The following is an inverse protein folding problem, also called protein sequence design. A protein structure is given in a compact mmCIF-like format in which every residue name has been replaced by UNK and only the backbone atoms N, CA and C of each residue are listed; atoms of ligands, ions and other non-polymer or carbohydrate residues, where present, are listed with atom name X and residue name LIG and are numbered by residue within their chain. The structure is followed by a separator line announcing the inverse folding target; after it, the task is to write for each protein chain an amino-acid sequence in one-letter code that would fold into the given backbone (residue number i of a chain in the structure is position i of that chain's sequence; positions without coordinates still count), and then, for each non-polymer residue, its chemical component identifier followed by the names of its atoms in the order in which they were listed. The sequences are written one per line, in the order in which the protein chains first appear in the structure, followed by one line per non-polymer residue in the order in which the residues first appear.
data_IF_669139211858
#
_entry.id   IF_669139211858
#
_cell.length_a   1.000
_cell.length_b   1.000
_cell.length_c   1.000
_cell.angle_alpha   90.00
_cell.angle_beta   90.00
_cell.angle_gamma   90.00
#
_symmetry.space_group_name_H-M   'P 1'
#
loop_
_entity.id
_entity.type
_entity.pdbx_description
1 polymer ?
#
# COMPACT_ATOMS: atom_id res chain seq x y z
N UNK A 1 24.66 2.05 -16.29
CA UNK A 1 24.29 1.11 -15.98
C UNK A 1 23.01 1.06 -15.32
N UNK A 2 22.46 0.52 -15.97
CA UNK A 2 20.77 0.84 -15.23
C UNK A 2 20.53 -0.15 -14.21
N UNK A 3 20.00 0.07 -12.92
CA UNK A 3 19.67 -0.36 -11.46
C UNK A 3 18.30 -0.85 -12.09
N UNK A 4 18.50 -2.55 -11.27
CA UNK A 4 17.28 -3.76 -11.09
C UNK A 4 16.22 -3.43 -10.32
N UNK A 5 14.85 -3.78 -10.37
CA UNK A 5 13.96 -3.83 -9.18
C UNK A 5 14.88 -4.05 -7.80
N UNK A 6 15.58 -5.30 -8.30
CA UNK A 6 16.29 -6.27 -7.04
C UNK A 6 17.39 -5.33 -6.19
N UNK A 7 18.12 -4.37 -6.92
CA UNK A 7 19.04 -3.68 -6.18
C UNK A 7 19.11 -2.83 -5.59
N UNK A 8 17.32 -1.88 -6.33
CA UNK A 8 16.87 -0.89 -5.80
C UNK A 8 16.25 -1.62 -4.20
N UNK A 9 15.29 -2.15 -4.13
CA UNK A 9 14.92 -2.90 -3.16
C UNK A 9 15.80 -3.15 -2.11
N UNK A 10 17.30 -3.96 -2.11
CA UNK A 10 18.31 -5.06 -1.38
C UNK A 10 18.88 -3.00 -0.71
N UNK A 11 18.93 -1.71 -1.67
CA UNK A 11 19.36 -0.41 -1.27
C UNK A 11 18.77 0.41 -0.38
N UNK A 12 17.16 -0.20 0.20
CA UNK A 12 16.14 0.51 1.10
C UNK A 12 16.69 0.02 2.33
N UNK A 13 17.69 1.08 3.15
CA UNK A 13 17.98 1.14 4.91
C UNK A 13 16.50 0.29 5.25
N UNK A 14 16.99 -0.89 6.27
CA UNK A 14 16.09 -1.55 7.06
C UNK A 14 15.79 -0.83 7.96
N UNK A 15 15.09 0.41 8.27
CA UNK A 15 15.20 1.48 9.62
C UNK A 15 13.64 0.39 10.49
N UNK A 16 13.65 0.41 11.62
CA UNK A 16 12.64 -0.28 12.49
C UNK A 16 11.07 0.04 11.61
N UNK A 17 11.11 1.07 11.36
CA UNK A 17 9.73 2.24 11.30
C UNK A 17 9.36 0.95 9.71
N UNK A 18 9.80 0.69 8.63
CA UNK A 18 10.24 0.59 7.98
C UNK A 18 9.45 -1.07 7.70
N UNK A 19 10.60 -2.27 8.41
CA UNK A 19 10.33 -3.21 9.00
C UNK A 19 9.15 -3.28 9.99
N UNK A 20 8.70 -2.86 10.76
CA UNK A 20 7.16 -2.53 11.25
C UNK A 20 6.31 -2.58 10.80
N UNK A 21 6.79 -1.39 9.69
CA UNK A 21 5.06 -1.41 8.56
C UNK A 21 5.13 -2.42 7.57
N UNK A 22 5.84 -3.23 7.56
CA UNK A 22 5.65 -4.28 6.42
C UNK A 22 5.23 -5.71 7.55
N UNK A 23 5.90 -5.95 8.58
CA UNK A 23 4.94 -7.22 9.62
C UNK A 23 3.85 -6.98 10.21
N UNK A 24 3.65 -5.83 10.31
CA UNK A 24 1.98 -5.63 10.22
C UNK A 24 1.05 -6.38 9.15
N UNK A 25 1.51 -6.02 7.73
CA UNK A 25 0.84 -6.66 6.43
C UNK A 25 0.42 -8.06 6.15
N UNK A 26 2.09 -8.26 6.17
CA UNK A 26 2.32 -9.98 5.24
C UNK A 26 3.85 -10.35 6.06
N UNK A 27 3.58 -11.98 5.84
CA UNK A 27 4.92 -12.64 6.22
C UNK A 27 5.82 -12.78 4.87
N UNK A 28 5.16 -13.47 4.07
CA UNK A 28 5.80 -12.92 2.67
C UNK A 28 5.16 -12.64 1.15
N UNK A 29 5.82 -11.94 0.30
CA UNK A 29 4.64 -11.45 -0.99
C UNK A 29 5.76 -11.66 -2.14
N UNK A 30 5.10 -11.75 -3.44
CA UNK A 30 5.61 -11.65 -4.81
C UNK A 30 5.49 -10.28 -4.92
N UNK A 31 6.58 -9.24 -5.74
CA UNK A 31 6.33 -8.63 -6.41
C UNK A 31 6.76 -8.55 -7.82
N UNK A 32 5.91 -7.66 -8.85
CA UNK A 32 6.24 -7.98 -9.96
C UNK A 32 5.99 -6.57 -10.84
N UNK A 33 7.24 -6.26 -11.71
CA UNK A 33 7.56 -5.36 -12.02
C UNK A 33 6.66 -4.69 -13.47
N UNK A 34 5.90 -3.82 -13.45
CA UNK A 34 5.13 -4.42 -15.10
C UNK A 34 6.05 -4.08 -16.18
N UNK A 35 7.32 -2.84 -16.38
CA UNK A 35 7.76 -2.30 -17.15
C UNK A 35 8.58 -3.52 -17.55
N UNK A 36 9.46 -4.36 -16.59
CA UNK A 36 10.17 -4.79 -17.18
C UNK A 36 10.03 -6.36 -16.96
N UNK A 37 9.15 -6.72 -16.17
CA UNK A 37 8.36 -7.97 -16.13
C UNK A 37 9.72 -8.80 -14.83
N UNK A 38 10.33 -7.76 -14.12
CA UNK A 38 11.39 -8.78 -12.61
C UNK A 38 10.04 -8.79 -11.55
N UNK A 39 10.88 -10.10 -11.04
CA UNK A 39 9.96 -10.91 -9.80
C UNK A 39 10.94 -11.00 -9.29
N UNK A 40 10.21 -10.25 -7.96
CA UNK A 40 11.07 -10.61 -6.72
C UNK A 40 10.22 -10.66 -5.44
N UNK A 41 11.15 -11.82 -4.20
CA UNK A 41 10.22 -12.22 -3.01
C UNK A 41 10.48 -10.98 -2.01
N UNK A 42 9.71 -10.77 -1.50
CA UNK A 42 9.97 -9.80 0.03
C UNK A 42 9.34 -10.80 0.97
N UNK A 43 10.07 -11.26 1.86
CA UNK A 43 10.20 -11.99 3.01
C UNK A 43 10.07 -11.49 4.51
N UNK A 44 9.47 -11.44 5.13
CA UNK A 44 9.57 -11.03 6.77
C UNK A 44 10.38 -11.96 7.22
N UNK A 45 11.59 -11.53 7.69
CA UNK A 45 12.30 -12.00 9.14
C UNK A 45 12.05 -11.50 10.30
N UNK A 46 12.46 -12.12 11.54
CA UNK A 46 12.70 -11.30 12.69
C UNK A 46 12.64 -9.97 13.24
N UNK A 47 13.84 -9.52 12.10
CA UNK A 47 14.14 -8.28 12.74
C UNK A 47 14.68 -7.60 11.08
N UNK A 48 14.93 -8.15 9.98
CA UNK A 48 14.63 -7.73 8.52
C UNK A 48 14.11 -8.28 7.73
N UNK A 49 14.05 -7.52 6.54
CA UNK A 49 13.44 -7.85 5.20
C UNK A 49 14.22 -8.82 4.35
N UNK A 50 14.29 -9.64 3.96
CA UNK A 50 14.78 -10.23 3.08
C UNK A 50 13.95 -10.10 1.50
N UNK A 51 15.19 -9.88 0.72
CA UNK A 51 14.37 -9.46 -0.85
C UNK A 51 15.36 -10.36 -1.78
N UNK A 52 15.10 -11.74 -2.54
CA UNK A 52 15.06 -12.15 -3.53
C UNK A 52 14.95 -12.12 -4.75
N UNK A 53 15.39 -12.90 -5.98
CA UNK A 53 15.09 -12.65 -6.89
C UNK A 53 14.15 -14.19 -7.34
N UNK A 54 13.23 -13.52 -8.38
CA UNK A 54 12.18 -14.63 -8.57
C UNK A 54 10.94 -14.47 -7.43
N UNK A 55 9.38 -15.04 -7.64
CA UNK A 55 7.98 -15.28 -6.99
C UNK A 55 8.41 -16.62 -6.29
N UNK A 56 7.91 -16.18 -4.60
CA UNK A 56 7.54 -17.32 -3.69
C UNK A 56 6.56 -18.48 -4.22
N UNK A 57 6.60 -19.79 -3.93
CA UNK A 57 5.87 -20.56 -4.07
C UNK A 57 4.64 -20.42 -3.86
N UNK A 58 4.41 -19.79 -2.16
CA UNK A 58 3.22 -19.92 -1.44
C UNK A 58 2.97 -18.23 -1.11
N UNK A 59 3.00 -17.47 -2.06
CA UNK A 59 3.07 -15.44 -0.80
C UNK A 59 1.51 -15.52 -0.55
N UNK A 60 1.78 -14.23 0.53
CA UNK A 60 0.35 -14.23 0.86
C UNK A 60 -0.51 -13.36 -0.23
N UNK A 61 0.46 -12.60 -1.21
CA UNK A 61 -0.32 -12.27 -2.54
C UNK A 61 1.10 -11.76 -3.13
N UNK A 62 0.57 -11.03 -4.30
CA UNK A 62 1.68 -10.52 -5.34
C UNK A 62 1.31 -9.29 -5.99
N UNK A 63 2.12 -8.20 -5.54
CA UNK A 63 1.70 -7.21 -5.76
C UNK A 63 2.41 -6.61 -7.07
N UNK A 64 1.29 -6.08 -8.24
CA UNK A 64 2.06 -5.02 -9.59
C UNK A 64 2.49 -3.96 -9.15
N UNK A 65 3.46 -3.70 -9.16
CA UNK A 65 4.07 -2.31 -9.15
C UNK A 65 4.81 -1.79 -10.78
N UNK A 66 5.15 -0.47 -10.53
CA UNK A 66 5.28 0.19 -11.58
C UNK A 66 7.12 0.70 -11.18
N UNK A 67 7.68 0.55 -12.48
CA UNK A 67 9.06 1.06 -12.17
C UNK A 67 9.24 2.49 -11.86
N UNK A 68 8.35 3.16 -11.71
CA UNK A 68 7.74 4.85 -10.88
C UNK A 68 8.09 4.57 -9.19
N UNK A 69 7.06 3.79 -8.71
CA UNK A 69 7.28 3.50 -7.62
C UNK A 69 8.38 2.81 -7.00
N UNK A 70 9.63 2.05 -7.31
CA UNK A 70 10.81 1.29 -7.24
C UNK A 70 12.37 2.89 -7.30
N UNK A 71 11.98 3.53 -8.33
CA UNK A 71 12.68 4.68 -8.67
C UNK A 71 12.26 5.75 -7.33
N UNK A 72 11.24 6.30 -6.87
CA UNK A 72 10.49 6.92 -5.45
C UNK A 72 11.04 6.17 -4.68
N UNK A 73 11.12 4.86 -4.15
CA UNK A 73 11.45 4.18 -2.89
C UNK A 73 13.28 4.60 -3.52
N UNK A 74 14.11 4.27 -4.15
CA UNK A 74 15.27 4.52 -4.12
C UNK A 74 15.74 6.17 -4.24
N UNK A 75 15.02 6.80 -4.49
CA UNK A 75 15.65 7.85 -4.86
C UNK A 75 15.62 9.09 -3.18
N UNK A 76 15.08 8.01 -2.67
CA UNK A 76 15.24 8.22 -0.76
C UNK A 76 16.07 7.51 -0.39
N UNK A 77 16.61 6.49 -0.75
CA UNK A 77 17.82 5.69 0.01
C UNK A 77 18.97 6.09 -0.58
N UNK A 78 19.27 7.22 -1.36
CA UNK A 78 20.50 7.06 -1.89
C UNK A 78 21.69 7.41 -0.58
N UNK A 79 21.40 8.75 0.24
CA UNK A 79 22.20 9.14 1.40
C UNK A 79 22.84 8.45 2.60
N UNK A 80 22.18 7.15 2.63
CA UNK A 80 22.91 6.52 3.31
C UNK A 80 22.36 6.46 5.26
N UNK A 81 21.82 7.49 5.59
CA UNK A 81 21.60 7.89 6.63
C UNK A 81 20.26 8.65 6.37
N UNK A 82 19.39 7.25 6.93
CA UNK A 82 17.72 7.63 6.83
C UNK A 82 17.64 7.89 8.44
N UNK A 83 16.98 8.99 8.62
CA UNK A 83 16.16 9.73 9.88
C UNK A 83 14.80 9.42 9.76
N UNK A 84 14.11 9.29 10.86
CA UNK A 84 12.59 8.89 10.94
C UNK A 84 11.74 9.61 10.20
N UNK A 85 11.97 10.57 9.52
CA UNK A 85 11.11 11.82 8.10
C UNK A 85 11.32 10.64 7.14
N UNK A 86 12.48 10.32 6.86
CA UNK A 86 13.12 9.74 5.40
C UNK A 86 11.97 8.36 5.21
N UNK A 87 12.39 7.60 6.58
CA UNK A 87 12.15 6.53 6.92
C UNK A 87 10.01 6.71 6.30
N UNK A 88 9.73 7.55 7.00
CA UNK A 88 8.18 7.59 6.36
C UNK A 88 7.76 8.39 5.27
N UNK A 89 9.23 8.77 4.19
CA UNK A 89 8.62 8.88 2.77
C UNK A 89 8.63 7.28 2.13
N UNK A 90 9.58 6.66 2.52
CA UNK A 90 9.62 5.35 2.04
C UNK A 90 8.44 4.16 2.10
N UNK A 91 8.12 4.49 3.56
CA UNK A 91 6.55 4.19 4.18
C UNK A 91 5.47 4.64 3.00
N UNK A 92 5.29 6.00 3.12
CA UNK A 92 4.34 6.38 2.08
C UNK A 92 4.06 5.72 0.57
N UNK A 93 5.55 5.49 -0.33
CA UNK A 93 5.49 5.05 -1.33
C UNK A 93 4.81 3.54 -1.10
N UNK A 94 5.24 3.19 0.06
CA UNK A 94 4.69 1.30 0.05
C UNK A 94 3.26 1.65 0.54
N UNK A 95 3.00 2.75 1.37
CA UNK A 95 1.13 2.61 1.36
C UNK A 95 0.48 3.06 0.32
N UNK A 96 1.12 3.95 -0.79
CA UNK A 96 0.40 4.33 -1.66
C UNK A 96 0.44 2.59 -2.27
N UNK A 97 1.76 2.24 -3.02
CA UNK A 97 1.74 0.82 -3.67
C UNK A 97 0.61 -0.27 -3.14
N UNK A 98 0.31 -0.47 -2.20
CA UNK A 98 -0.15 -0.93 -1.67
C UNK A 98 -2.13 -0.48 -1.72
N UNK A 99 -2.11 0.35 -1.34
CA UNK A 99 -3.24 1.14 -1.68
C UNK A 99 -4.12 0.23 -3.12
N UNK A 100 -3.05 0.82 -4.55
CA UNK A 100 -2.73 0.63 -5.50
C UNK A 100 -3.55 -0.70 -5.69
N UNK A 101 -2.75 -1.97 -5.11
CA UNK A 101 -2.82 -2.97 -5.30
C UNK A 101 -3.59 -3.83 -5.06
N UNK A 102 -4.55 -3.17 -3.67
CA UNK A 102 -5.69 -3.69 -3.07
C UNK A 102 -6.85 -3.31 -3.93
N UNK A 103 -7.25 -1.63 -4.41
CA UNK A 103 -8.37 -1.33 -5.74
C UNK A 103 -7.89 -1.67 -6.99
N UNK A 104 -6.95 -2.47 -7.08
CA UNK A 104 -7.03 -2.94 -8.61
C UNK A 104 -7.08 -4.76 -8.51
N UNK A 105 -7.87 -5.30 -7.16
CA UNK A 105 -7.84 -6.41 -7.65
C UNK A 105 -9.52 -6.39 -7.55
N UNK A 106 -9.56 -7.70 -8.32
CA UNK A 106 -11.11 -8.01 -9.76
C UNK A 106 -12.32 -7.96 -8.51
N UNK A 107 -11.89 -7.93 -7.43
CA UNK A 107 -13.47 -7.88 -6.33
C UNK A 107 -13.47 -6.50 -5.97
N UNK A 108 -12.37 -5.82 -5.35
CA UNK A 108 -12.42 -4.38 -5.33
C UNK A 108 -12.36 -3.21 -6.14
N UNK A 109 -11.88 -4.42 -7.45
CA UNK A 109 -12.34 -2.94 -8.40
C UNK A 109 -13.55 -3.58 -8.98
N UNK A 110 -14.68 -4.58 -8.90
CA UNK A 110 -16.01 -4.44 -8.88
C UNK A 110 -17.08 -3.49 -8.34
N UNK A 111 -18.35 -3.48 -8.73
CA UNK A 111 -19.34 -2.72 -8.22
C UNK A 111 -19.81 -3.32 -6.89
N UNK A 112 -19.21 -4.33 -6.26
CA UNK A 112 -19.25 -5.20 -5.03
C UNK A 112 -18.28 -4.22 -4.18
N UNK A 113 -16.85 -3.85 -4.84
CA UNK A 113 -15.92 -3.48 -4.08
C UNK A 113 -16.35 -1.80 -3.94
N UNK A 114 -16.68 -1.22 -4.81
CA UNK A 114 -17.30 -0.07 -4.82
C UNK A 114 -18.19 0.35 -3.76
N UNK A 115 -18.84 -0.52 -3.74
CA UNK A 115 -20.01 -0.48 -2.66
C UNK A 115 -19.95 -0.50 -1.31
N UNK A 116 -18.50 -1.61 -1.07
CA UNK A 116 -18.13 -1.43 0.28
C UNK A 116 -17.13 -0.38 0.36
N UNK A 117 -16.38 -0.12 -0.29
CA UNK A 117 -15.45 1.34 -0.30
C UNK A 117 -16.34 2.43 0.56
N UNK A 118 -17.11 2.64 -0.29
CA UNK A 118 -18.21 3.84 -0.12
C UNK A 118 -17.29 5.03 -0.66
N UNK A 119 -16.45 5.30 -1.62
CA UNK A 119 -15.33 6.06 -2.00
C UNK A 119 -16.73 6.76 -3.41
N UNK A 120 -17.03 7.63 -3.00
CA UNK A 120 -18.24 8.05 -4.59
C UNK A 120 -17.46 9.40 -4.93
N UNK A 121 -17.30 8.97 -6.18
CA UNK A 121 -16.14 9.47 -7.46
C UNK A 121 -14.77 9.67 -7.50
N UNK A 122 -14.52 10.83 -6.39
CA UNK A 122 -13.51 11.31 -5.30
C UNK A 122 -13.23 11.79 -3.84
N UNK A 123 -12.14 10.77 -3.74
CA UNK A 123 -11.39 11.06 -1.86
C UNK A 123 -10.12 11.51 -1.84
N UNK A 124 -9.73 12.07 -0.94
CA UNK A 124 -8.63 12.14 -0.55
C UNK A 124 -7.74 11.41 0.71
N UNK A 125 -6.68 10.59 0.93
CA UNK A 125 -6.41 9.79 1.38
C UNK A 125 -5.30 10.87 1.77
N UNK A 126 -4.68 10.58 3.11
CA UNK A 126 -3.23 11.46 4.07
C UNK A 126 -3.14 10.13 5.00
N UNK A 127 -1.62 9.83 5.25
CA UNK A 127 -0.88 9.25 5.78
C UNK A 127 -0.22 9.83 6.62
N UNK A 128 -0.62 9.75 8.56
CA UNK A 128 0.11 10.61 8.70
C UNK A 128 0.75 9.87 9.90
N UNK A 129 2.12 10.27 9.97
CA UNK A 129 3.43 9.89 10.86
C UNK A 129 3.15 10.16 12.56
N UNK A 130 3.63 9.09 13.30
CA UNK A 130 3.32 9.04 14.87
C UNK A 130 3.80 10.55 15.21
N UNK A 131 4.24 11.53 14.42
CA UNK A 131 4.65 12.80 14.97
C UNK A 131 3.37 14.14 14.95
N UNK A 132 2.45 13.26 13.88
CA UNK A 132 1.55 13.98 13.62
C UNK A 132 1.99 14.84 12.00
N UNK A 133 2.53 14.63 11.27
CA UNK A 133 3.08 15.34 10.20
C UNK A 133 1.84 14.38 9.32
N UNK A 134 1.50 15.03 8.18
CA UNK A 134 1.24 14.43 6.60
C UNK A 134 2.36 13.65 6.22
N UNK A 135 2.89 12.35 6.53
CA UNK A 135 4.10 11.78 5.35
C UNK A 135 3.56 12.07 3.79
N UNK A 136 2.34 11.52 3.86
CA UNK A 136 1.76 11.42 2.33
C UNK A 136 0.24 11.59 2.09
N UNK A 137 0.01 12.31 0.82
CA UNK A 137 -1.44 12.27 0.89
C UNK A 137 -1.24 11.47 -1.42
N UNK A 138 -2.85 11.42 -1.51
CA UNK A 138 -2.96 11.01 -2.67
C UNK A 138 -4.75 11.09 -2.81
N UNK A 139 -4.64 11.26 -4.06
CA UNK A 139 -6.24 11.07 -4.87
C UNK A 139 -7.10 9.90 -5.20
N UNK A 140 -7.77 9.08 -4.42
CA UNK A 140 -8.60 8.33 -5.03
C UNK A 140 -9.43 8.48 -5.90
N UNK A 141 -9.63 7.95 -6.95
CA UNK A 141 -10.95 8.19 -7.77
C UNK A 141 -11.59 7.06 -8.45
N UNK A 142 -13.08 7.01 -9.08
CA UNK A 142 -13.76 5.87 -9.41
C UNK A 142 -14.05 6.49 -11.21
N UNK A 143 -13.07 6.13 -11.89
CA UNK A 143 -13.75 6.75 -13.25
C UNK A 143 -13.93 5.77 -14.35
N UNK A 144 -14.91 5.79 -15.14
CA UNK A 144 -15.00 4.73 -16.14
C UNK A 144 -14.82 2.92 -15.65
N UNK A 145 -15.19 3.07 -14.54
CA UNK A 145 -15.32 1.52 -13.85
C UNK A 145 -14.02 1.22 -13.31
N UNK A 146 -12.84 2.11 -13.09
CA UNK A 146 -12.02 1.77 -12.66
C UNK A 146 -11.28 3.00 -11.81
N UNK A 147 -10.28 2.11 -11.11
CA UNK A 147 -9.97 2.81 -9.64
C UNK A 147 -8.91 3.55 -10.37
N UNK A 148 -8.42 4.78 -9.79
CA UNK A 148 -6.96 5.73 -9.95
C UNK A 148 -6.48 6.43 -8.78
N UNK A 149 -5.52 5.58 -8.52
CA UNK A 149 -4.63 6.45 -7.21
C UNK A 149 -3.42 7.23 -8.08
N UNK A 150 -3.91 8.36 -7.67
CA UNK A 150 -3.15 9.52 -8.11
C UNK A 150 -2.38 10.40 -6.94
N UNK A 151 -0.89 9.99 -6.70
CA UNK A 151 -0.27 11.10 -5.74
C UNK A 151 -0.95 12.60 -6.00
N UNK A 152 -0.16 13.11 -5.14
CA UNK A 152 -1.32 14.58 -4.48
C UNK A 152 -2.44 14.62 -4.60
N UNK A 153 -3.21 15.98 -3.99
CA UNK A 153 -4.15 16.04 -4.21
C UNK A 153 -5.00 16.59 -5.19
N UNK A 154 -5.53 16.07 -6.04
CA UNK A 154 -6.62 17.34 -6.85
C UNK A 154 -8.21 17.01 -6.90
N UNK A 155 -8.68 17.58 -7.03
CA UNK A 155 -10.20 18.31 -7.33
C UNK A 155 -10.76 18.28 -6.00
N UNK A 156 -12.24 18.76 -5.88
CA UNK A 156 -12.87 18.52 -4.55
C UNK A 156 -13.50 17.49 -4.28
N UNK A 157 -12.64 16.94 -2.73
CA UNK A 157 -13.36 15.40 -2.65
C UNK A 157 -14.60 15.83 -2.32
N UNK A 158 -15.44 13.77 -2.06
CA UNK A 158 -16.40 13.65 -1.41
C UNK A 158 -16.24 13.59 0.29
N UNK A 159 -15.11 12.71 0.23
CA UNK A 159 -14.55 12.44 1.32
C UNK A 159 -13.08 12.88 1.60
N UNK A 160 -12.57 12.57 2.88
CA UNK A 160 -11.31 12.78 2.98
C UNK A 160 -10.89 11.72 4.23
N UNK A 161 -9.85 11.43 3.68
CA UNK A 161 -9.56 9.63 4.79
C UNK A 161 -7.99 10.30 5.69
N UNK A 162 -7.92 10.30 6.80
CA UNK A 162 -6.91 10.56 8.23
C UNK A 162 -6.59 9.50 8.20
N UNK A 163 -5.50 8.65 8.24
CA UNK A 163 -4.95 7.31 8.63
C UNK A 163 -3.92 7.54 9.51
N UNK A 164 -3.48 6.92 10.77
CA UNK A 164 -2.33 6.54 10.98
C UNK A 164 -1.47 5.33 10.56
N UNK A 165 -0.07 5.47 10.81
CA UNK A 165 0.42 4.27 10.01
C UNK A 165 -0.43 2.72 10.92
N UNK A 166 -0.81 3.04 11.95
CA UNK A 166 -1.52 1.77 12.24
C UNK A 166 -2.94 1.51 11.91
N UNK A 167 -3.29 2.49 11.09
CA UNK A 167 -4.83 2.40 11.03
C UNK A 167 -4.49 1.71 9.37
N UNK A 168 -3.58 2.20 8.72
CA UNK A 168 -3.26 1.80 7.57
C UNK A 168 -2.81 0.19 7.44
N UNK A 169 -1.93 -0.29 8.58
CA UNK A 169 -1.61 -1.37 8.31
C UNK A 169 -3.02 -2.20 9.05
N UNK A 170 -3.71 -2.00 10.09
CA UNK A 170 -5.05 -2.24 9.97
C UNK A 170 -6.02 -3.07 8.57
N UNK A 171 -5.87 -1.82 7.86
CA UNK A 171 -6.77 -1.72 6.66
C UNK A 171 -6.20 -2.88 5.68
N UNK A 172 -4.94 -2.67 5.99
CA UNK A 172 -4.04 -3.66 4.85
C UNK A 172 -3.90 -5.05 4.92
N UNK A 173 -4.09 -5.42 6.40
CA UNK A 173 -3.63 -6.53 6.39
C UNK A 173 -5.25 -7.12 6.14
N UNK A 174 -6.21 -6.45 6.87
CA UNK A 174 -7.81 -7.01 6.37
C UNK A 174 -8.35 -7.13 5.24
N UNK A 175 -7.88 -6.43 4.42
CA UNK A 175 -8.54 -6.21 3.19
C UNK A 175 -7.45 -7.37 2.25
N UNK A 176 -6.41 -7.78 2.40
CA UNK A 176 -5.46 -9.11 2.15
C UNK A 176 -5.58 -10.05 2.34
N UNK A 177 -6.29 -10.27 3.73
CA UNK A 177 -6.92 -11.79 4.41
C UNK A 177 -7.90 -11.93 3.65
N UNK A 178 -9.06 -10.99 3.26
CA UNK A 178 -10.07 -11.41 2.30
C UNK A 178 -10.02 -11.72 1.19
N UNK A 179 -8.52 -10.89 0.59
CA UNK A 179 -8.47 -11.14 -1.01
C UNK A 179 -7.50 -12.24 -0.99
N UNK A 180 -6.74 -13.07 0.05
CA UNK A 180 -6.24 -14.19 0.13
C UNK A 180 -7.13 -15.76 0.30
N UNK A 181 -8.05 -15.04 1.25
CA UNK A 181 -9.21 -16.23 1.64
C UNK A 181 -10.05 -16.62 0.85
N UNK A 182 -10.71 -15.29 0.04
CA UNK A 182 -11.30 -15.21 -1.60
C UNK A 182 -12.66 -15.69 -0.88
N UNK A 183 -13.67 -15.77 0.40
CA UNK A 183 -14.28 -16.12 0.70
C UNK A 183 -15.84 -14.87 0.73
N UNK A 184 -17.10 -15.45 0.51
CA UNK A 184 -18.02 -14.80 0.90
C UNK A 184 -17.66 -14.37 2.47
N UNK A 185 -17.62 -15.12 3.58
CA UNK A 185 -17.61 -14.89 4.94
C UNK A 185 -16.64 -13.87 5.17
N UNK A 186 -15.14 -13.87 5.01
CA UNK A 186 -14.45 -13.19 5.30
C UNK A 186 -14.71 -11.49 4.07
N UNK A 187 -14.93 -11.47 3.15
CA UNK A 187 -15.60 -10.51 2.38
C UNK A 187 -16.45 -9.98 3.23
N UNK A 188 -17.27 -10.76 3.68
CA UNK A 188 -18.30 -9.60 4.56
C UNK A 188 -17.99 -9.44 5.77
N UNK A 189 -16.92 -9.76 6.79
CA UNK A 189 -16.46 -9.51 7.99
C UNK A 189 -15.51 -8.57 7.56
N UNK A 190 -14.98 -8.40 6.81
CA UNK A 190 -14.72 -6.67 6.09
C UNK A 190 -15.31 -5.84 6.18
N UNK A 191 -16.05 -6.08 4.91
CA UNK A 191 -17.13 -4.68 5.33
C UNK A 191 -18.03 -4.31 6.33
N UNK A 192 -18.33 -5.43 7.00
CA UNK A 192 -18.60 -4.85 8.75
C UNK A 192 -17.72 -4.21 9.42
N UNK A 193 -15.97 -5.04 9.33
CA UNK A 193 -15.49 -4.01 10.02
C UNK A 193 -15.15 -2.21 9.29
N UNK A 194 -15.02 -2.66 8.15
CA UNK A 194 -14.81 -1.52 7.38
C UNK A 194 -15.68 -0.14 7.77
N UNK A 195 -16.70 -0.66 7.64
CA UNK A 195 -17.92 -0.07 7.54
C UNK A 195 -17.75 0.99 9.38
N UNK A 196 -17.15 -0.07 9.98
CA UNK A 196 -16.61 0.84 11.59
C UNK A 196 -15.50 2.06 11.07
N UNK A 197 -14.63 0.96 11.14
CA UNK A 197 -13.32 1.88 10.64
C UNK A 197 -13.53 3.23 10.17
N UNK A 198 -13.68 2.97 8.77
CA UNK A 198 -14.23 4.56 8.07
C UNK A 198 -14.87 5.93 8.75
N UNK A 199 -15.66 5.47 10.07
CA UNK A 199 -16.17 6.35 10.52
C UNK A 199 -14.90 7.14 11.17
N UNK A 200 -14.04 5.89 11.60
CA UNK A 200 -12.96 6.67 12.86
C UNK A 200 -12.29 7.97 12.16
N UNK A 201 -11.71 7.02 10.65
CA UNK A 201 -10.72 7.95 9.80
C UNK A 201 -11.05 8.84 8.76
N UNK A 202 -12.37 8.93 8.76
CA UNK A 202 -13.07 9.35 7.12
C UNK A 202 -13.78 11.02 7.97
N UNK A 203 -13.59 11.44 7.51
CA UNK A 203 -14.78 13.06 6.99
C UNK A 203 -15.43 12.96 5.35
N UNK A 204 -16.75 13.33 5.58
CA UNK A 204 -17.38 13.35 4.14
C UNK A 204 -17.95 14.68 4.27
N UNK A 205 -17.75 15.38 2.91
CA UNK A 205 -18.09 16.78 2.59
C UNK A 205 -19.15 17.02 2.10
#
# INVERSE_FOLDING_TARGET
MEITALQAWRAIPQTRDIVDYFRGIFDVIGVTIEETGEELTIALEAEQIRIDAGLPENPDFVVPLKWENVENMVSHAEDGQIDSHESWRIVSVLFTSLTQATLYNPIMASDIGRRISRVEDLAHVYLIAPDGHEATCHTLAYLKKQWLVIPGLYGKPKRTFRMTAEDSIEYQRRVFSAIKNNSFREWWRFSRWYKKWRKTVSVKH
#
